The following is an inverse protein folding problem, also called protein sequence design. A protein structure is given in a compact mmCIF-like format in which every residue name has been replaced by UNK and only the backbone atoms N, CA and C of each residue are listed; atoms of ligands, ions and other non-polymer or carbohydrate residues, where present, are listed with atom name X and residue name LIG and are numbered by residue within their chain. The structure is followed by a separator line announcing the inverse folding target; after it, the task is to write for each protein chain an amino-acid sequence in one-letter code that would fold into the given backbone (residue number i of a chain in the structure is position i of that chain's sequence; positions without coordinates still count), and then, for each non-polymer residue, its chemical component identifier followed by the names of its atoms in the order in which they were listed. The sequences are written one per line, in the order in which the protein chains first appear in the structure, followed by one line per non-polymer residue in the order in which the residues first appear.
data_IF_980881312010
#
_entry.id   IF_980881312010
#
_cell.length_a   1.000
_cell.length_b   1.000
_cell.length_c   1.000
_cell.angle_alpha   90.00
_cell.angle_beta   90.00
_cell.angle_gamma   90.00
#
_symmetry.space_group_name_H-M   'P 1'
#
loop_
_entity.id
_entity.type
_entity.pdbx_description
1 polymer ?
#
# COMPACT_ATOMS: atom_id res chain seq x y z
N UNK A 1 11.42 15.61 -5.21
CA UNK A 1 12.18 15.99 -4.52
C UNK A 1 12.76 14.06 -4.39
N UNK A 2 13.95 14.10 -4.75
CA UNK A 2 14.80 12.46 -5.08
C UNK A 2 14.30 11.92 -3.44
N UNK A 3 14.23 10.58 -3.67
CA UNK A 3 14.37 9.63 -2.66
C UNK A 3 15.95 9.28 -2.52
N UNK A 4 16.22 9.59 -1.53
CA UNK A 4 17.92 9.33 -1.00
C UNK A 4 18.06 8.27 -0.13
N UNK A 5 19.26 7.44 -0.83
CA UNK A 5 19.86 6.78 -0.49
C UNK A 5 20.47 6.82 1.32
N UNK A 6 19.91 5.80 2.14
CA UNK A 6 20.77 5.68 3.43
C UNK A 6 21.82 4.64 3.54
N UNK A 7 22.76 4.92 3.90
CA UNK A 7 23.78 4.47 3.49
C UNK A 7 25.05 3.63 4.71
N UNK A 8 24.65 4.60 5.98
CA UNK A 8 24.95 4.02 7.05
C UNK A 8 23.91 4.21 8.07
N UNK A 9 24.72 3.42 9.55
CA UNK A 9 23.41 3.37 10.76
C UNK A 9 22.90 4.64 11.15
N UNK A 10 24.57 5.83 11.34
CA UNK A 10 24.48 7.01 11.65
C UNK A 10 23.67 7.82 11.07
N UNK A 11 23.46 7.40 9.82
CA UNK A 11 22.42 8.31 8.74
C UNK A 11 20.96 7.84 8.77
N UNK A 12 21.00 6.57 9.28
CA UNK A 12 19.36 6.09 9.59
C UNK A 12 19.01 6.61 11.08
N UNK A 13 19.62 7.00 11.91
CA UNK A 13 19.65 7.46 13.33
C UNK A 13 19.63 8.80 13.12
N UNK A 14 19.98 9.66 12.48
CA UNK A 14 20.28 11.05 12.39
C UNK A 14 19.18 11.16 11.51
N UNK A 15 18.29 10.75 10.22
CA UNK A 15 16.96 10.79 9.57
C UNK A 15 16.02 10.50 10.57
N UNK A 16 15.94 9.61 11.13
CA UNK A 16 14.34 9.07 11.69
C UNK A 16 14.32 10.34 13.01
N UNK A 17 15.49 10.73 13.76
CA UNK A 17 15.19 11.33 14.37
C UNK A 17 15.23 13.42 14.36
N UNK A 18 15.13 13.48 12.73
CA UNK A 18 14.95 14.99 12.09
C UNK A 18 13.93 15.63 12.62
N UNK A 19 13.05 14.81 13.21
CA UNK A 19 11.46 15.37 13.93
C UNK A 19 10.44 15.69 12.84
N UNK A 20 10.91 15.63 11.00
CA UNK A 20 9.63 15.15 10.57
C UNK A 20 9.09 13.62 10.10
N UNK A 21 7.94 13.68 9.85
CA UNK A 21 7.77 12.79 9.35
C UNK A 21 8.61 12.26 8.22
N UNK A 22 9.27 10.86 8.46
CA UNK A 22 10.09 10.10 7.35
C UNK A 22 9.82 8.78 6.76
N UNK A 23 8.95 8.02 5.40
CA UNK A 23 9.26 7.13 4.90
C UNK A 23 9.99 6.61 4.52
N UNK A 24 10.58 4.77 5.13
CA UNK A 24 11.55 4.64 4.30
C UNK A 24 11.43 2.52 3.25
N UNK A 25 11.72 3.07 2.22
CA UNK A 25 11.71 1.96 1.35
C UNK A 25 12.82 0.76 1.71
N UNK A 26 12.41 -0.46 2.15
CA UNK A 26 13.29 -1.37 2.08
C UNK A 26 13.36 -2.48 1.38
N UNK A 27 14.43 -2.14 0.31
CA UNK A 27 14.33 -2.85 -1.07
C UNK A 27 15.75 -4.19 -0.86
N UNK A 28 15.31 -4.58 -2.35
CA UNK A 28 16.88 -5.10 -3.10
C UNK A 28 17.09 -5.06 -4.10
N UNK A 29 18.10 -5.41 -4.43
CA UNK A 29 18.02 -5.28 -5.80
C UNK A 29 17.69 -6.77 -6.66
N UNK A 30 17.70 -7.71 -6.21
CA UNK A 30 16.74 -9.00 -7.09
C UNK A 30 15.64 -8.79 -6.58
N UNK A 31 14.85 -8.30 -5.63
CA UNK A 31 13.62 -7.82 -5.68
C UNK A 31 12.65 -7.41 -6.78
N UNK A 32 11.91 -8.53 -7.56
CA UNK A 32 11.08 -7.83 -8.72
C UNK A 32 10.47 -7.05 -8.42
N UNK A 33 9.21 -7.42 -7.02
CA UNK A 33 8.20 -6.26 -6.86
C UNK A 33 8.98 -4.90 -6.58
N UNK A 34 9.83 -4.64 -5.95
CA UNK A 34 10.66 -3.44 -5.53
C UNK A 34 10.59 -2.43 -6.96
N UNK A 35 11.15 -3.14 -7.82
CA UNK A 35 11.34 -2.54 -9.02
C UNK A 35 9.97 -1.92 -9.80
N UNK A 36 8.84 -2.25 -9.75
CA UNK A 36 7.46 -2.00 -9.90
C UNK A 36 7.12 -0.59 -8.89
N UNK A 37 7.39 -0.67 -7.91
CA UNK A 37 7.12 0.52 -6.65
C UNK A 37 7.94 1.79 -6.75
N UNK A 38 8.92 1.13 -7.15
CA UNK A 38 9.63 2.33 -6.96
C UNK A 38 10.07 3.61 -7.73
N UNK A 39 9.63 3.50 -9.08
CA UNK A 39 8.73 4.79 -9.08
C UNK A 39 8.02 5.56 -9.28
N UNK A 40 6.98 4.85 -8.19
CA UNK A 40 5.66 4.84 -8.04
C UNK A 40 6.21 5.93 -6.36
N UNK A 41 6.80 4.99 -5.69
CA UNK A 41 7.33 6.01 -4.41
C UNK A 41 8.11 7.11 -4.91
N UNK A 42 8.73 7.16 -5.64
CA UNK A 42 9.65 8.73 -6.47
C UNK A 42 8.53 9.43 -6.64
N UNK A 43 7.32 9.41 -7.24
CA UNK A 43 6.35 10.56 -7.24
C UNK A 43 5.65 10.53 -6.55
N UNK A 44 5.18 9.69 -4.76
CA UNK A 44 5.18 10.14 -3.93
C UNK A 44 6.10 10.97 -2.78
N UNK A 45 6.87 10.98 -3.23
CA UNK A 45 8.08 11.74 -2.72
C UNK A 45 8.65 13.22 -3.43
N UNK A 46 7.92 13.24 -4.43
CA UNK A 46 7.70 14.72 -5.14
C UNK A 46 6.13 15.09 -4.99
N UNK A 47 4.85 14.32 -4.58
CA UNK A 47 4.16 15.12 -4.02
C UNK A 47 4.08 16.01 -2.76
N UNK A 48 4.28 14.73 -1.75
CA UNK A 48 4.66 15.23 0.09
C UNK A 48 5.33 15.83 0.05
N UNK A 49 5.38 16.89 0.21
CA UNK A 49 7.07 17.97 0.22
C UNK A 49 6.98 17.85 1.97
N UNK A 50 6.30 17.41 2.60
CA UNK A 50 6.25 17.10 4.18
C UNK A 50 6.72 16.24 5.03
N UNK A 51 7.08 15.43 4.25
CA UNK A 51 7.37 13.93 4.66
C UNK A 51 8.78 13.81 3.70
N UNK A 52 9.60 13.31 4.33
CA UNK A 52 10.95 12.94 3.68
C UNK A 52 10.82 11.87 3.06
N UNK A 53 11.23 10.88 2.38
CA UNK A 53 11.28 9.77 1.83
C UNK A 53 12.77 9.29 1.63
N UNK A 54 12.92 7.87 2.15
CA UNK A 54 14.43 7.45 1.90
C UNK A 54 14.39 6.08 1.51
N UNK A 55 15.75 5.83 1.39
CA UNK A 55 15.46 3.95 0.30
C UNK A 55 16.79 3.48 1.23
N UNK A 56 16.51 2.16 1.92
CA UNK A 56 17.24 1.13 2.04
C UNK A 56 18.03 -0.08 1.45
N UNK A 57 18.93 0.18 1.14
CA UNK A 57 19.14 -1.77 0.35
C UNK A 57 19.60 -2.68 1.03
N UNK A 58 18.87 -3.60 1.60
CA UNK A 58 18.73 -4.47 2.49
C UNK A 58 20.22 -5.55 2.44
N UNK A 59 20.74 -5.48 1.37
CA UNK A 59 21.63 -6.30 1.60
C UNK A 59 22.87 -5.46 1.00
N UNK A 60 23.10 -4.36 1.31
CA UNK A 60 24.08 -3.29 1.95
C UNK A 60 24.44 -2.97 3.23
N UNK A 61 23.04 -2.63 4.02
CA UNK A 61 22.59 -2.41 4.90
C UNK A 61 22.19 -3.34 6.30
N UNK A 62 22.74 -4.31 6.32
CA UNK A 62 22.17 -5.63 7.30
C UNK A 62 21.71 -5.18 8.69
N UNK A 63 22.78 -4.52 8.94
CA UNK A 63 22.74 -3.73 10.37
C UNK A 63 21.27 -2.84 10.48
N UNK A 64 20.97 -2.17 9.77
CA UNK A 64 19.59 -1.27 9.60
C UNK A 64 18.40 -2.38 9.31
N UNK A 65 18.47 -3.36 8.33
CA UNK A 65 17.54 -3.55 7.96
C UNK A 65 17.15 -5.14 9.29
N UNK A 66 18.23 -5.86 9.87
CA UNK A 66 17.67 -6.34 11.24
C UNK A 66 17.45 -5.27 12.46
N UNK A 67 18.34 -4.09 12.71
CA UNK A 67 17.04 -3.49 13.89
C UNK A 67 16.01 -2.73 13.34
N UNK A 68 15.34 -2.66 12.07
CA UNK A 68 14.12 -2.53 11.94
C UNK A 68 13.00 -3.54 11.83
N UNK A 69 13.70 -4.81 11.88
CA UNK A 69 13.30 -6.29 11.90
C UNK A 69 12.71 -6.70 10.72
N UNK A 70 13.20 -5.81 9.20
CA UNK A 70 12.93 -6.49 7.70
C UNK A 70 12.96 -7.67 7.78
N UNK A 71 11.66 -8.75 7.43
CA UNK A 71 11.91 -9.78 6.59
C UNK A 71 11.28 -10.17 5.46
N UNK A 72 11.16 -9.33 4.51
CA UNK A 72 10.53 -9.35 3.37
C UNK A 72 10.59 -7.72 2.77
N UNK A 73 10.78 -7.85 1.33
CA UNK A 73 11.29 -7.12 0.35
C UNK A 73 9.90 -6.76 -0.66
N UNK A 74 9.18 -5.34 -1.24
CA UNK A 74 9.72 -4.32 -0.37
C UNK A 74 9.08 -3.83 1.32
N UNK A 75 9.93 -3.38 1.78
CA UNK A 75 8.71 -3.23 3.47
C UNK A 75 9.26 -1.62 3.14
N UNK A 76 8.37 -0.91 3.74
CA UNK A 76 7.19 0.51 3.67
C UNK A 76 7.77 0.84 5.27
N UNK A 77 8.26 1.85 6.09
CA UNK A 77 8.72 2.17 7.11
C UNK A 77 8.32 3.40 7.72
N UNK A 78 7.41 4.31 8.01
CA UNK A 78 7.08 5.18 9.07
C UNK A 78 7.43 5.64 10.04
N UNK A 79 8.71 6.70 9.88
CA UNK A 79 8.97 7.15 11.47
C UNK A 79 8.45 8.71 11.50
N UNK A 80 8.48 8.94 12.94
CA UNK A 80 8.19 10.58 13.33
C UNK A 80 8.73 10.40 14.77
N UNK A 81 9.93 11.43 14.81
CA UNK A 81 10.66 11.80 16.48
C UNK A 81 11.42 10.40 16.95
N UNK A 82 11.71 9.73 16.20
CA UNK A 82 12.51 8.33 16.36
C UNK A 82 12.18 7.24 16.40
N UNK A 83 10.58 6.98 16.42
CA UNK A 83 9.90 6.02 16.92
C UNK A 83 9.14 6.19 15.51
N UNK A 84 9.11 4.55 15.37
CA UNK A 84 8.25 3.66 14.15
C UNK A 84 6.98 3.65 14.61
N UNK A 85 6.42 4.58 13.52
CA UNK A 85 4.56 4.59 13.64
C UNK A 85 3.95 3.55 13.11
N UNK A 86 4.30 2.73 12.29
CA UNK A 86 3.92 1.66 11.28
C UNK A 86 4.72 1.24 10.25
N UNK A 87 4.19 -0.08 9.83
CA UNK A 87 5.06 -0.38 8.62
C UNK A 87 4.06 -1.39 7.73
N UNK A 88 4.53 -1.18 6.16
CA UNK A 88 3.94 -2.18 5.64
C UNK A 88 4.37 -2.99 4.51
N UNK A 89 4.44 -3.72 4.80
CA UNK A 89 5.19 -5.06 3.37
C UNK A 89 4.73 -5.68 2.41
N UNK A 90 5.39 -5.49 1.55
CA UNK A 90 5.08 -6.06 0.27
C UNK A 90 5.19 -4.55 -0.90
N UNK A 91 4.76 -4.41 -1.85
CA UNK A 91 4.57 -3.71 -2.49
C UNK A 91 3.17 -2.66 -2.99
N UNK A 92 2.99 -2.35 -1.63
CA UNK A 92 1.39 -1.85 -1.57
C UNK A 92 1.97 -0.66 -1.25
N UNK A 93 1.91 0.25 -1.94
CA UNK A 93 2.27 1.68 -1.48
C UNK A 93 1.15 2.35 -1.25
N UNK A 94 0.73 2.01 0.42
CA UNK A 94 -0.67 2.09 1.16
C UNK A 94 0.12 4.40 1.76
N UNK A 95 0.19 5.04 0.80
CA UNK A 95 -0.46 6.17 0.66
C UNK A 95 -1.89 6.21 -0.49
N UNK A 96 -3.11 5.61 -0.06
CA UNK A 96 -3.56 5.09 -0.41
C UNK A 96 -4.17 6.57 -0.91
N UNK A 97 -4.01 7.16 -2.45
CA UNK A 97 -4.24 7.92 -3.01
C UNK A 97 -5.71 8.01 -3.60
N UNK A 98 -6.98 8.32 -2.73
CA UNK A 98 -7.98 7.56 -2.70
C UNK A 98 -8.78 9.24 -3.86
N UNK A 99 -8.13 10.04 -3.75
CA UNK A 99 -8.56 11.18 -4.77
C UNK A 99 -8.16 11.34 -6.23
N UNK A 100 -7.15 10.46 -6.85
CA UNK A 100 -7.04 10.28 -8.11
C UNK A 100 -8.31 10.10 -9.11
N UNK A 101 -8.08 10.59 -10.55
CA UNK A 101 -8.76 10.16 -11.27
C UNK A 101 -9.42 8.46 -12.08
N UNK A 102 -8.21 8.01 -11.58
CA UNK A 102 -8.04 6.44 -11.52
C UNK A 102 -9.04 5.92 -10.26
N UNK A 103 -10.28 5.19 -10.82
CA UNK A 103 -10.76 4.09 -9.70
C UNK A 103 -9.89 3.20 -8.78
N UNK A 104 -10.28 3.39 -7.46
CA UNK A 104 -9.59 2.02 -6.21
C UNK A 104 -10.41 1.19 -5.79
N UNK A 105 -9.97 0.21 -5.44
CA UNK A 105 -10.66 -1.04 -5.24
C UNK A 105 -9.85 -1.47 -4.24
N UNK A 106 -10.27 -1.53 -3.03
CA UNK A 106 -9.53 -1.64 -1.83
C UNK A 106 -9.85 -3.15 -1.31
N UNK A 107 -9.41 -4.55 -0.85
CA UNK A 107 -9.55 -5.62 -0.37
C UNK A 107 -9.88 -5.99 0.69
N UNK A 108 -10.39 -5.44 1.60
CA UNK A 108 -10.56 -5.77 3.48
C UNK A 108 -10.00 -7.48 4.04
N UNK A 109 -9.62 -7.55 4.32
CA UNK A 109 -9.26 -9.05 4.63
C UNK A 109 -8.30 -9.34 5.89
N UNK A 110 -8.45 -10.28 6.35
CA UNK A 110 -7.94 -10.80 7.88
C UNK A 110 -7.34 -12.38 7.61
N UNK A 111 -6.60 -12.62 8.54
CA UNK A 111 -5.86 -14.04 8.28
C UNK A 111 -6.63 -15.11 8.52
N UNK A 112 -7.89 -14.41 9.44
CA UNK A 112 -8.35 -16.04 10.18
C UNK A 112 -9.92 -15.97 9.25
N UNK A 113 -9.38 -15.41 8.15
CA UNK A 113 -10.74 -15.05 7.16
C UNK A 113 -10.49 -16.46 6.37
N UNK A 114 -11.34 -17.45 6.29
CA UNK A 114 -11.18 -18.64 5.47
C UNK A 114 -11.51 -17.98 4.17
N UNK A 115 -12.78 -17.20 3.71
CA UNK A 115 -13.09 -16.74 2.34
C UNK A 115 -12.19 -16.10 1.59
N UNK A 116 -11.43 -15.10 2.70
CA UNK A 116 -10.29 -14.21 2.22
C UNK A 116 -9.26 -15.16 1.32
N UNK A 117 -8.60 -16.27 2.02
CA UNK A 117 -8.02 -17.08 1.13
C UNK A 117 -8.41 -17.48 -0.40
N UNK A 118 -10.01 -18.09 -0.47
CA UNK A 118 -10.24 -18.15 -1.81
C UNK A 118 -10.10 -17.45 -2.71
N UNK A 119 -10.77 -15.83 -2.50
CA UNK A 119 -10.83 -14.77 -2.97
C UNK A 119 -9.54 -13.92 -3.24
N UNK A 120 -8.33 -14.40 -2.56
CA UNK A 120 -7.03 -13.71 -2.69
C UNK A 120 -6.54 -13.92 -4.38
N UNK A 121 -6.29 -14.96 -4.72
CA UNK A 121 -6.17 -15.38 -6.21
C UNK A 121 -6.87 -14.49 -7.17
N UNK A 122 -7.72 -14.37 -7.32
CA UNK A 122 -8.57 -14.14 -8.30
C UNK A 122 -8.67 -12.24 -7.78
N UNK A 123 -8.52 -11.72 -6.71
CA UNK A 123 -8.31 -10.40 -6.86
C UNK A 123 -7.16 -9.75 -6.85
N UNK A 124 -5.90 -10.67 -6.81
CA UNK A 124 -4.49 -10.82 -7.20
C UNK A 124 -4.31 -10.79 -8.98
N UNK A 125 -5.23 -11.78 -9.77
CA UNK A 125 -5.29 -11.56 -11.35
C UNK A 125 -6.00 -10.34 -11.93
N UNK A 126 -7.28 -10.13 -10.95
CA UNK A 126 -7.76 -8.57 -11.61
C UNK A 126 -6.60 -7.42 -11.18
N UNK A 127 -5.90 -7.63 -10.42
CA UNK A 127 -4.96 -6.60 -9.61
C UNK A 127 -3.79 -6.29 -11.38
N UNK A 128 -3.76 -8.07 -12.18
CA UNK A 128 -2.52 -7.84 -13.56
C UNK A 128 -3.31 -7.33 -14.34
N UNK A 129 -4.94 -7.63 -14.49
CA UNK A 129 -5.30 -7.35 -15.86
C UNK A 129 -5.88 -6.27 -16.05
N UNK A 130 -6.62 -6.15 -15.09
CA UNK A 130 -6.87 -4.40 -15.36
C UNK A 130 -6.64 -2.98 -14.54
N UNK A 131 -5.57 -2.69 -15.33
CA UNK A 131 -4.70 -1.73 -15.03
C UNK A 131 -4.90 -0.62 -15.13
N UNK A 132 -6.12 -0.08 -15.25
CA UNK A 132 -6.51 1.20 -15.51
C UNK A 132 -7.98 1.24 -14.02
N UNK A 133 -7.57 0.17 -13.14
CA UNK A 133 -8.10 0.63 -11.20
C UNK A 133 -6.79 0.34 -10.74
N UNK A 134 -6.52 0.66 -9.48
CA UNK A 134 -5.56 0.36 -8.55
C UNK A 134 -5.81 -0.47 -7.66
N UNK A 135 -5.54 -1.44 -7.33
CA UNK A 135 -5.62 -2.35 -6.03
C UNK A 135 -5.22 -2.63 -5.16
N UNK A 136 -5.70 -2.77 -4.00
CA UNK A 136 -4.90 -2.55 -2.49
C UNK A 136 -5.69 -3.55 -1.67
N UNK A 137 -4.50 -3.85 -0.64
CA UNK A 137 -5.04 -4.99 0.11
C UNK A 137 -4.96 -4.44 2.10
N UNK A 138 -6.08 -4.58 2.30
CA UNK A 138 -5.68 -3.97 3.82
C UNK A 138 -6.17 -4.99 4.87
N UNK A 139 -5.40 -5.38 5.89
CA UNK A 139 -5.22 -6.30 7.12
C UNK A 139 -5.99 -5.09 7.54
N UNK A 140 -7.76 -5.87 8.11
CA UNK A 140 -8.57 -5.43 9.56
C UNK A 140 -7.68 -5.11 10.70
N UNK A 141 -7.22 -6.20 10.81
CA UNK A 141 -6.65 -6.63 12.15
C UNK A 141 -5.04 -5.90 12.80
N UNK A 142 -4.55 -5.20 11.49
CA UNK A 142 -3.32 -3.94 11.34
C UNK A 142 -4.43 -2.79 11.36
N UNK A 143 -4.70 -2.41 11.00
CA UNK A 143 -5.48 -1.27 9.91
C UNK A 143 -7.12 -0.92 10.50
N UNK A 144 -7.18 -1.20 11.63
CA UNK A 144 -8.30 -1.38 12.59
C UNK A 144 -9.16 0.48 12.51
N UNK A 145 -8.16 1.43 12.52
CA UNK A 145 -8.83 2.87 12.11
C UNK A 145 -9.42 2.68 11.11
N UNK A 146 -8.65 2.59 10.18
CA UNK A 146 -8.89 2.82 7.86
C UNK A 146 -10.79 2.02 8.41
N UNK A 147 -10.36 0.92 8.53
CA UNK A 147 -11.66 -0.56 8.46
C UNK A 147 -12.79 0.05 9.20
N UNK A 148 -12.74 1.06 10.67
CA UNK A 148 -14.04 1.78 10.84
C UNK A 148 -14.25 2.41 10.42
N UNK A 149 -13.21 3.68 9.66
CA UNK A 149 -13.66 4.77 8.98
C UNK A 149 -14.44 4.30 7.40
N UNK A 150 -13.97 3.33 7.10
CA UNK A 150 -14.50 3.17 5.40
C UNK A 150 -16.22 2.09 6.11
N UNK A 151 -15.83 1.63 7.44
CA UNK A 151 -17.54 1.06 7.87
C UNK A 151 -17.65 0.00 7.19
N UNK A 152 -16.18 -0.99 7.25
CA UNK A 152 -15.77 -2.46 7.16
C UNK A 152 -16.75 -3.25 8.18
N UNK A 153 -17.56 -4.06 7.90
CA UNK A 153 -18.69 -5.15 9.28
C UNK A 153 -18.31 -6.63 8.96
N UNK A 154 -17.47 -6.99 7.63
CA UNK A 154 -17.42 -8.39 7.66
C UNK A 154 -16.42 -8.43 6.37
N UNK A 155 -15.93 -9.68 6.36
CA UNK A 155 -14.92 -9.99 5.84
C UNK A 155 -15.27 -11.39 4.59
N UNK A 156 -14.73 -11.21 3.55
CA UNK A 156 -13.95 -10.06 2.49
C UNK A 156 -14.69 -8.99 2.39
N UNK A 157 -13.97 -7.47 2.56
CA UNK A 157 -15.44 -6.73 1.90
C UNK A 157 -14.35 -5.52 1.14
N UNK A 158 -15.19 -5.43 -0.61
CA UNK A 158 -14.30 -5.08 -1.18
C UNK A 158 -15.21 -3.67 -1.34
N UNK A 159 -14.32 -2.37 -0.92
CA UNK A 159 -14.66 -1.25 -1.26
C UNK A 159 -13.93 -0.30 -2.47
N UNK A 160 -14.66 0.10 -3.72
CA UNK A 160 -14.62 0.87 -4.89
C UNK A 160 -14.82 1.96 -4.09
N UNK A 161 -13.54 2.82 -4.34
CA UNK A 161 -13.69 4.34 -4.07
C UNK A 161 -13.56 4.89 -6.00
N UNK A 162 -13.67 6.37 -5.98
CA UNK A 162 -13.35 7.41 -6.80
C UNK A 162 -13.35 8.64 -6.45
N UNK A 163 -12.49 9.50 -6.78
CA UNK A 163 -12.27 10.38 -6.42
C UNK A 163 -12.28 10.87 -5.24
N UNK A 164 -12.18 10.05 -4.31
CA UNK A 164 -12.03 10.34 -2.57
C UNK A 164 -13.16 9.81 -2.12
N UNK A 165 -14.13 9.39 -3.27
CA UNK A 165 -15.75 8.96 -2.29
C UNK A 165 -15.65 7.30 -2.46
N UNK A 166 -16.23 6.51 -1.54
CA UNK A 166 -16.64 5.30 -1.38
C UNK A 166 -18.09 5.12 -2.30
N UNK A 167 -17.88 4.80 -3.64
CA UNK A 167 -18.63 4.67 -5.12
C UNK A 167 -19.60 3.46 -4.16
N UNK A 168 -18.77 2.13 -4.49
CA UNK A 168 -19.24 1.03 -3.88
C UNK A 168 -18.65 -0.02 -2.84
N UNK A 169 -19.50 -0.93 -2.02
CA UNK A 169 -18.67 -1.50 -1.29
C UNK A 169 -19.57 -3.30 -1.97
N UNK A 170 -18.41 -4.35 -1.75
CA UNK A 170 -19.30 -5.25 -2.29
C UNK A 170 -18.29 -6.71 -1.35
N UNK A 171 -19.59 -6.95 -0.20
CA UNK A 171 -18.85 -7.96 0.78
C UNK A 171 -19.54 -9.19 0.72
N UNK A 172 -18.21 -10.06 0.60
CA UNK A 172 -18.11 -11.14 0.59
C UNK A 172 -17.37 -12.19 -0.23
N UNK A 173 -16.95 -13.43 -0.30
CA UNK A 173 -15.83 -13.78 -1.10
C UNK A 173 -17.04 -14.30 -2.44
N UNK A 174 -16.97 -13.62 -3.24
CA UNK A 174 -18.39 -13.89 -4.65
C UNK A 174 -17.48 -12.99 -5.68
N UNK A 175 -16.67 -13.95 -6.21
CA UNK A 175 -16.06 -13.76 -7.53
C UNK A 175 -17.06 -12.73 -8.51
N UNK A 176 -17.92 -13.36 -9.16
CA UNK A 176 -18.95 -12.45 -10.00
C UNK A 176 -19.65 -10.91 -9.75
N UNK A 177 -19.30 -10.97 -8.87
CA UNK A 177 -20.10 -9.97 -8.01
C UNK A 177 -18.47 -8.42 -8.61
N UNK A 178 -17.40 -9.35 -8.14
CA UNK A 178 -15.88 -8.10 -8.06
C UNK A 178 -15.72 -7.64 -9.14
N UNK A 179 -16.27 -9.03 -10.24
CA UNK A 179 -15.93 -8.01 -11.97
C UNK A 179 -17.12 -7.39 -12.01
N UNK A 180 -18.02 -7.32 -11.69
CA UNK A 180 -19.31 -6.19 -11.99
C UNK A 180 -18.53 -4.82 -11.19
N UNK A 181 -18.18 -4.85 -9.96
CA UNK A 181 -18.04 -3.62 -9.81
C UNK A 181 -16.74 -2.65 -10.37
N UNK A 182 -16.12 -4.13 -10.57
CA UNK A 182 -14.33 -3.08 -11.46
C UNK A 182 -14.86 -2.82 -12.72
N UNK A 183 -16.27 -3.04 -13.63
CA UNK A 183 -16.35 -2.90 -14.64
C UNK A 183 -17.49 -1.87 -14.62
N UNK A 184 -18.09 -1.28 -13.97
CA UNK A 184 -19.47 -1.03 -13.93
C UNK A 184 -19.44 0.59 -14.32
N UNK A 185 -18.48 1.24 -14.66
CA UNK A 185 -18.61 2.56 -15.98
C UNK A 185 -18.80 1.39 -17.17
N UNK A 186 -19.80 0.89 -17.78
CA UNK A 186 -20.36 1.39 -19.07
C UNK A 186 -20.52 2.10 -19.28
N UNK A 187 -19.94 3.04 -19.95
CA UNK A 187 -20.54 4.71 -20.67
C UNK A 187 -21.67 4.92 -20.32
N UNK A 188 -21.57 6.45 -19.62
CA UNK A 188 -23.03 7.11 -19.73
C UNK A 188 -23.37 7.40 -21.18
N UNK A 189 -25.11 7.05 -21.53
CA UNK A 189 -25.44 7.24 -22.75
C UNK A 189 -25.16 8.93 -22.46
N UNK A 190 -25.00 9.15 -23.98
CA UNK A 190 -24.64 10.50 -24.17
C UNK A 190 -26.09 10.15 -25.29
N UNK A 191 -27.24 10.51 -24.94
CA UNK A 191 -28.82 10.93 -25.70
C UNK A 191 -29.03 9.48 -26.45
#
# INVERSE_FOLDING_TARGET
MTVTPITSLDQFHSVINSGKPVVIDFWATWCGPCRVISPIFEKLSEKFSSVEFYKVDVDEQAAIAQEVGVRAMPTFVLYQGGEKKGDVVGAQPQAVEINGEKPVVIDFWATWCGPCRIISPIFEKFSEQFTSVDYYKVDVDVAQDISQEVGVRAMPTFALFHKGEKVQEVVGAVPQKLQVSALSRKESPIH
#
